data_IF_488315229754
#
_entry.id   IF_488315229754
#
_cell.length_a   1.000
_cell.length_b   1.000
_cell.length_c   1.000
_cell.angle_alpha   90.00
_cell.angle_beta   90.00
_cell.angle_gamma   90.00
#
_symmetry.space_group_name_H-M   'P 1'
#
loop_
_entity.id
_entity.type
_entity.pdbx_description
1 polymer ?
#
# COMPACT_ATOMS: atom_id res chain seq x y z
N UNK A 1 3.08 20.65 50.96
CA UNK A 1 4.14 21.10 49.69
C UNK A 1 3.56 20.60 48.37
N UNK A 2 2.80 21.50 47.74
CA UNK A 2 2.51 21.39 46.40
C UNK A 2 3.51 21.53 45.80
N UNK A 3 3.74 21.12 44.39
CA UNK A 3 4.71 21.19 43.07
C UNK A 3 4.17 21.29 41.98
N UNK A 4 3.95 22.40 41.30
CA UNK A 4 3.04 22.54 39.74
C UNK A 4 3.91 22.06 38.51
N UNK A 5 3.37 21.44 37.85
CA UNK A 5 3.49 21.55 36.52
C UNK A 5 4.10 22.65 35.80
N UNK A 6 5.09 22.96 34.89
CA UNK A 6 5.14 23.90 34.07
C UNK A 6 6.03 23.00 32.90
N UNK A 7 5.30 23.02 31.62
CA UNK A 7 6.42 23.07 30.24
C UNK A 7 6.79 24.16 29.63
N UNK A 8 7.83 24.05 29.26
CA UNK A 8 8.62 25.56 28.60
C UNK A 8 9.06 24.91 27.70
N UNK A 9 8.45 25.37 26.75
CA UNK A 9 8.38 25.67 24.78
C UNK A 9 10.18 26.40 25.02
N UNK A 10 11.50 26.04 23.92
CA UNK A 10 12.61 26.38 23.58
C UNK A 10 12.02 27.42 22.13
N UNK A 11 12.20 28.49 22.00
CA UNK A 11 12.72 29.24 21.16
C UNK A 11 14.05 29.75 20.82
N UNK A 12 14.16 28.97 19.57
CA UNK A 12 16.07 29.52 18.78
C UNK A 12 15.51 30.76 17.95
N UNK A 13 16.35 31.85 18.62
CA UNK A 13 16.98 32.64 17.41
C UNK A 13 18.44 32.81 16.86
N UNK A 14 18.29 33.70 15.84
CA UNK A 14 19.88 34.09 15.19
C UNK A 14 19.69 35.15 14.39
N UNK A 15 20.37 36.30 14.69
CA UNK A 15 20.93 37.32 14.59
C UNK A 15 20.02 38.72 14.00
N UNK A 16 20.20 39.35 14.54
CA UNK A 16 19.97 40.95 13.98
C UNK A 16 21.28 41.04 13.76
N UNK A 17 21.63 42.11 12.36
CA UNK A 17 22.91 43.76 12.73
C UNK A 17 22.12 44.43 12.15
N UNK A 18 22.69 45.66 12.83
CA UNK A 18 22.15 47.15 12.76
C UNK A 18 22.98 48.11 11.74
N UNK A 19 22.25 48.49 10.77
CA UNK A 19 21.43 49.49 10.93
C UNK A 19 21.38 50.90 9.57
N UNK A 20 21.30 51.67 8.91
CA UNK A 20 19.67 52.60 9.43
C UNK A 20 18.67 53.02 8.26
N UNK A 21 17.65 52.93 8.37
CA UNK A 21 16.46 54.01 8.17
C UNK A 21 16.43 55.06 7.35
N UNK A 22 15.57 55.01 5.77
CA UNK A 22 14.21 55.91 5.69
C UNK A 22 13.61 55.62 4.75
N UNK A 23 12.34 55.53 5.12
CA UNK A 23 11.24 55.93 4.40
C UNK A 23 10.37 55.47 3.33
N UNK A 24 9.09 55.31 3.12
CA UNK A 24 7.73 55.22 2.81
C UNK A 24 7.07 54.72 1.64
N UNK A 25 6.77 53.86 1.55
CA UNK A 25 5.76 52.93 0.21
C UNK A 25 4.93 51.64 0.06
N UNK A 26 4.51 51.77 0.89
CA UNK A 26 3.04 50.56 0.17
C UNK A 26 3.10 49.31 1.45
N UNK A 27 1.78 48.80 1.51
CA UNK A 27 2.11 47.57 2.33
C UNK A 27 2.80 46.58 1.03
N UNK A 28 3.22 45.21 1.71
CA UNK A 28 3.76 44.08 1.26
C UNK A 28 2.66 43.70 -0.08
N UNK A 29 3.04 43.53 -1.20
CA UNK A 29 1.69 42.46 -1.99
C UNK A 29 1.43 41.37 -1.39
N UNK A 30 0.80 40.85 -1.05
CA UNK A 30 0.50 39.58 -0.40
C UNK A 30 0.77 38.74 -1.26
N UNK A 31 1.63 37.44 -1.02
CA UNK A 31 2.25 36.57 -1.68
C UNK A 31 1.01 35.83 -2.47
N UNK A 32 0.76 35.94 -3.61
CA UNK A 32 -0.50 35.68 -5.01
C UNK A 32 -0.49 33.96 -4.43
N UNK A 33 -1.38 33.64 -3.83
CA UNK A 33 -1.62 32.32 -3.58
C UNK A 33 -1.99 31.61 -5.03
N UNK A 34 -1.39 30.63 -5.25
CA UNK A 34 -1.11 29.81 -6.73
C UNK A 34 -2.52 29.69 -7.69
N UNK A 35 -2.35 30.17 -9.09
CA UNK A 35 -3.58 30.08 -9.55
C UNK A 35 -3.94 28.62 -9.63
N UNK A 36 -5.18 28.32 -9.75
CA UNK A 36 -5.10 27.44 -10.34
C UNK A 36 -4.79 26.71 -11.64
N UNK A 37 -4.62 25.44 -11.67
CA UNK A 37 -3.87 25.44 -13.58
C UNK A 37 -2.75 25.70 -13.86
N UNK A 38 -1.71 26.90 -13.17
CA UNK A 38 -0.48 27.30 -13.93
C UNK A 38 0.50 25.79 -13.50
N UNK A 39 1.20 25.48 -14.57
CA UNK A 39 2.37 24.50 -14.60
C UNK A 39 3.07 24.47 -13.44
N UNK A 40 2.99 23.88 -12.63
CA UNK A 40 4.13 23.66 -11.32
C UNK A 40 5.54 24.31 -11.94
N UNK A 41 6.27 24.90 -11.90
CA UNK A 41 7.41 25.12 -11.98
C UNK A 41 8.51 23.84 -12.34
N UNK A 42 8.31 22.84 -13.39
CA UNK A 42 9.44 21.81 -12.74
C UNK A 42 10.93 22.19 -12.34
N UNK A 43 11.22 21.73 -11.65
CA UNK A 43 12.80 22.03 -11.34
C UNK A 43 13.50 21.35 -12.20
N UNK A 44 14.76 21.74 -12.50
CA UNK A 44 15.58 21.10 -13.49
C UNK A 44 16.25 20.18 -13.53
N UNK A 45 15.60 19.25 -12.27
CA UNK A 45 15.91 17.99 -11.66
C UNK A 45 14.74 16.91 -12.13
N UNK A 46 13.69 17.59 -12.07
CA UNK A 46 11.91 17.00 -12.75
C UNK A 46 12.10 17.07 -13.86
N UNK A 47 12.38 18.44 -14.74
CA UNK A 47 12.69 18.01 -15.82
C UNK A 47 13.95 16.96 -16.68
N UNK A 48 15.29 16.93 -15.72
CA UNK A 48 15.80 15.70 -16.30
C UNK A 48 15.56 14.46 -16.37
N UNK A 49 14.93 14.46 -15.14
CA UNK A 49 14.55 12.53 -14.92
C UNK A 49 13.15 12.64 -15.64
N UNK A 50 12.27 13.85 -16.35
CA UNK A 50 11.70 13.44 -17.35
C UNK A 50 12.38 12.81 -18.58
N UNK A 51 13.46 13.62 -18.57
CA UNK A 51 14.40 13.29 -20.37
C UNK A 51 14.70 11.89 -20.06
N UNK A 52 15.11 11.57 -18.82
CA UNK A 52 15.66 9.98 -18.54
C UNK A 52 14.76 8.75 -18.68
N UNK A 53 13.51 9.25 -18.01
CA UNK A 53 12.51 8.25 -18.16
C UNK A 53 12.14 8.05 -20.01
N UNK A 54 11.76 9.33 -20.28
CA UNK A 54 11.52 9.54 -22.35
C UNK A 54 12.64 8.59 -22.92
N UNK A 55 14.52 8.62 -22.89
CA UNK A 55 14.93 7.55 -23.41
C UNK A 55 14.86 6.56 -23.36
N UNK A 56 14.06 5.95 -21.44
CA UNK A 56 14.15 4.66 -21.19
C UNK A 56 13.30 4.15 -22.17
N UNK A 57 11.84 4.62 -21.95
CA UNK A 57 10.62 4.19 -22.98
C UNK A 57 11.24 4.09 -24.56
N UNK A 58 11.44 5.23 -25.25
CA UNK A 58 12.04 5.28 -27.08
C UNK A 58 13.22 3.82 -26.64
N UNK A 59 13.77 3.65 -25.59
CA UNK A 59 15.08 2.51 -25.87
C UNK A 59 14.32 1.02 -25.49
N UNK A 60 13.46 0.86 -24.41
CA UNK A 60 12.29 -0.03 -24.70
C UNK A 60 11.40 -0.14 -25.91
N UNK A 61 10.66 0.75 -26.66
CA UNK A 61 9.80 0.64 -27.84
C UNK A 61 10.39 0.12 -28.76
N UNK A 62 11.86 0.75 -29.37
CA UNK A 62 13.05 0.28 -29.96
C UNK A 62 12.84 -1.15 -30.07
N UNK A 63 12.77 -1.72 -29.12
CA UNK A 63 12.93 -3.30 -28.88
C UNK A 63 11.84 -4.55 -29.96
N UNK A 64 12.03 -5.12 -30.21
CA UNK A 64 11.20 -5.92 -30.80
C UNK A 64 11.05 -7.24 -29.81
N UNK A 65 10.38 -8.30 -29.89
CA UNK A 65 10.23 -9.55 -28.86
C UNK A 65 11.61 -9.63 -28.62
N UNK A 66 12.26 -10.42 -30.25
CA UNK A 66 13.71 -11.22 -29.87
C UNK A 66 14.55 -10.34 -29.58
N UNK A 67 14.26 -8.75 -29.37
CA UNK A 67 14.82 -7.90 -29.23
C UNK A 67 15.14 -8.42 -27.29
N UNK A 68 13.87 -7.87 -26.88
CA UNK A 68 13.68 -8.08 -25.25
C UNK A 68 13.86 -9.44 -24.93
N UNK A 69 14.04 -10.37 -25.82
CA UNK A 69 14.33 -11.87 -24.78
C UNK A 69 15.72 -12.18 -25.11
N UNK A 70 16.55 -11.63 -26.15
CA UNK A 70 18.24 -11.28 -25.85
C UNK A 70 18.50 -10.40 -25.06
N UNK A 71 17.99 -9.27 -24.18
CA UNK A 71 18.53 -8.28 -23.74
C UNK A 71 18.15 -8.88 -22.38
N UNK A 72 17.02 -9.24 -21.63
CA UNK A 72 17.00 -9.79 -20.58
C UNK A 72 17.07 -11.67 -20.55
N UNK A 73 18.24 -11.45 -21.07
CA UNK A 73 18.25 -13.38 -21.33
C UNK A 73 18.87 -13.62 -19.82
N UNK A 74 18.09 -14.59 -19.49
CA UNK A 74 18.53 -15.31 -17.80
C UNK A 74 19.59 -16.75 -18.08
N UNK A 75 20.52 -16.56 -18.17
CA UNK A 75 21.82 -17.86 -18.02
C UNK A 75 20.91 -19.23 -17.09
N UNK A 76 20.46 -20.03 -17.71
CA UNK A 76 20.53 -21.56 -16.85
C UNK A 76 21.11 -22.27 -16.71
N UNK A 77 21.69 -22.66 -15.56
CA UNK A 77 22.53 -23.84 -15.70
C UNK A 77 22.31 -25.37 -15.91
N UNK A 78 22.96 -25.52 -16.13
CA UNK A 78 22.88 -27.28 -16.40
C UNK A 78 23.08 -28.47 -15.60
N UNK A 79 23.67 -27.58 -14.69
CA UNK A 79 24.28 -28.80 -14.15
C UNK A 79 23.97 -27.72 -12.56
N UNK A 80 23.87 -28.55 -11.30
CA UNK A 80 23.60 -27.79 -10.07
C UNK A 80 24.75 -27.42 -9.01
N UNK A 81 26.08 -27.69 -9.66
CA UNK A 81 27.07 -27.16 -9.06
C UNK A 81 27.86 -27.81 -7.53
N UNK A 82 26.56 -28.70 -7.24
CA UNK A 82 27.32 -29.32 -5.82
C UNK A 82 25.83 -31.20 -5.81
N UNK A 83 26.41 -31.47 -4.76
CA UNK A 83 25.59 -32.87 -4.76
C UNK A 83 24.31 -32.37 -3.19
N UNK A 84 23.37 -32.28 -3.57
CA UNK A 84 21.72 -32.03 -2.90
C UNK A 84 22.22 -33.11 -2.06
N UNK A 85 22.21 -34.05 -2.03
CA UNK A 85 22.32 -35.43 -0.66
C UNK A 85 23.34 -35.11 0.74
N UNK A 86 24.40 -33.97 0.26
CA UNK A 86 25.14 -33.25 0.86
C UNK A 86 25.15 -31.57 1.86
N UNK A 87 23.59 -32.09 1.91
CA UNK A 87 23.05 -30.81 1.96
C UNK A 87 23.11 -30.79 3.97
N UNK A 88 23.70 -29.51 3.95
CA UNK A 88 24.02 -29.17 5.45
C UNK A 88 22.48 -29.48 6.27
N UNK A 89 21.89 -30.29 6.85
CA UNK A 89 20.81 -30.75 8.14
C UNK A 89 19.98 -31.71 7.44
N UNK A 90 20.30 -32.03 5.84
CA UNK A 90 19.25 -33.49 5.30
C UNK A 90 19.00 -34.26 6.47
N UNK A 91 20.12 -35.04 7.45
CA UNK A 91 20.19 -35.62 8.86
C UNK A 91 18.73 -35.72 9.70
N UNK A 92 18.67 -34.51 9.87
CA UNK A 92 17.42 -33.59 10.35
C UNK A 92 16.19 -33.63 10.05
N UNK A 93 16.14 -33.91 8.80
CA UNK A 93 15.02 -34.08 8.32
C UNK A 93 14.63 -35.24 7.87
N UNK A 94 15.24 -36.20 7.60
CA UNK A 94 15.54 -37.85 7.47
C UNK A 94 15.23 -38.28 8.67
N UNK A 95 15.19 -37.90 9.79
CA UNK A 95 15.20 -38.23 11.02
C UNK A 95 13.91 -37.79 12.00
N UNK A 96 12.94 -37.03 10.62
CA UNK A 96 11.64 -36.02 11.50
C UNK A 96 11.01 -37.14 10.43
N UNK A 97 9.40 -36.26 11.10
CA UNK A 97 7.86 -36.75 10.40
C UNK A 97 8.08 -36.62 9.47
N UNK A 98 8.61 -36.01 8.27
CA UNK A 98 8.73 -35.09 6.95
C UNK A 98 9.68 -35.93 6.29
N UNK A 99 10.28 -37.04 6.77
CA UNK A 99 11.83 -37.25 6.19
C UNK A 99 11.00 -38.18 4.39
N UNK A 100 11.76 -37.89 4.08
CA UNK A 100 11.78 -38.33 2.22
C UNK A 100 11.84 -39.57 1.78
N UNK A 101 11.10 -40.08 1.10
CA UNK A 101 11.22 -41.70 0.70
C UNK A 101 11.85 -41.69 -0.20
N UNK A 102 12.89 -42.98 -0.81
CA UNK A 102 13.76 -43.00 -1.25
C UNK A 102 13.66 -42.53 -3.07
N UNK A 103 12.20 -42.56 -3.51
CA UNK A 103 11.61 -41.95 -4.71
C UNK A 103 11.94 -40.04 -4.77
N UNK A 104 11.43 -39.39 -3.50
CA UNK A 104 11.72 -38.05 -3.48
C UNK A 104 13.26 -37.67 -3.19
N UNK A 105 14.24 -38.55 -2.30
CA UNK A 105 15.37 -38.51 -2.35
C UNK A 105 15.87 -38.63 -3.57
N UNK A 106 15.36 -39.46 -4.85
CA UNK A 106 15.89 -39.45 -6.05
C UNK A 106 15.58 -38.25 -7.05
N UNK A 107 14.17 -37.66 -6.80
CA UNK A 107 14.30 -36.23 -7.16
C UNK A 107 15.06 -35.13 -6.31
N UNK A 108 15.25 -35.58 -5.23
CA UNK A 108 16.18 -34.55 -5.02
C UNK A 108 17.20 -34.27 -5.20
N UNK A 109 18.10 -35.38 -5.75
CA UNK A 109 19.44 -35.41 -5.70
C UNK A 109 19.52 -35.16 -7.27
N UNK A 110 18.77 -35.47 -8.20
CA UNK A 110 18.52 -34.95 -9.91
C UNK A 110 18.45 -33.54 -9.89
N UNK A 111 17.08 -32.62 -9.16
CA UNK A 111 17.12 -32.03 -9.52
C UNK A 111 17.39 -30.30 -8.71
N UNK A 112 17.69 -30.85 -7.24
CA UNK A 112 18.07 -29.73 -6.04
C UNK A 112 17.18 -29.57 -5.32
N UNK A 113 15.80 -29.97 -5.53
CA UNK A 113 14.61 -29.75 -4.87
C UNK A 113 13.49 -31.17 -5.03
N UNK A 114 12.66 -31.12 -3.92
CA UNK A 114 11.63 -31.99 -3.91
C UNK A 114 9.92 -31.57 -3.72
N UNK A 115 9.37 -32.15 -4.39
CA UNK A 115 7.96 -31.36 -3.62
C UNK A 115 7.08 -32.66 -3.48
N UNK A 116 6.91 -32.83 -1.89
CA UNK A 116 6.52 -33.80 -0.87
C UNK A 116 4.92 -33.79 -1.27
N UNK A 117 4.28 -35.10 -2.42
CA UNK A 117 2.68 -35.20 -2.10
C UNK A 117 2.00 -35.81 -1.13
N UNK A 118 3.33 -36.49 -0.31
CA UNK A 118 2.51 -37.53 0.38
C UNK A 118 1.62 -36.92 2.00
N UNK A 119 2.44 -35.74 1.85
CA UNK A 119 1.81 -35.02 2.95
C UNK A 119 1.44 -33.53 3.02
N UNK A 120 -0.15 -33.54 2.33
CA UNK A 120 -0.87 -32.72 2.20
C UNK A 120 -0.87 -31.58 3.26
N UNK A 121 -1.25 -30.56 3.32
CA UNK A 121 -1.19 -29.37 4.45
C UNK A 121 -2.62 -28.54 3.75
N UNK A 122 -3.34 -27.71 4.47
CA UNK A 122 -4.63 -27.39 4.11
C UNK A 122 -4.41 -26.05 3.38
N UNK A 123 -3.39 -24.98 4.01
CA UNK A 123 -2.74 -24.17 3.87
C UNK A 123 -1.49 -24.54 3.93
N UNK A 124 -0.40 -22.99 3.21
CA UNK A 124 1.21 -23.04 3.64
C UNK A 124 1.37 -22.79 5.05
N UNK A 125 0.56 -21.95 5.64
CA UNK A 125 0.47 -21.33 6.86
C UNK A 125 0.75 -22.64 8.34
N UNK A 126 -0.33 -23.59 7.72
CA UNK A 126 0.11 -24.90 8.62
C UNK A 126 0.94 -25.70 8.43
N UNK A 127 1.44 -25.70 6.98
CA UNK A 127 2.57 -26.63 6.41
C UNK A 127 3.67 -26.17 7.32
N UNK A 128 3.91 -24.17 7.22
CA UNK A 128 5.31 -23.51 8.46
C UNK A 128 4.90 -23.95 9.40
N UNK A 129 3.86 -24.04 10.35
CA UNK A 129 3.78 -24.62 11.78
C UNK A 129 3.91 -26.26 12.01
N UNK A 130 3.85 -26.78 11.10
CA UNK A 130 4.32 -28.16 10.73
C UNK A 130 6.05 -28.06 10.75
N UNK A 131 6.38 -28.01 10.15
CA UNK A 131 7.86 -27.72 10.02
C UNK A 131 8.57 -27.33 10.80
N UNK A 132 8.10 -26.05 12.07
CA UNK A 132 8.48 -25.41 12.93
C UNK A 132 7.80 -26.27 14.25
N UNK A 133 6.45 -27.01 14.63
CA UNK A 133 6.62 -27.81 15.29
C UNK A 133 7.38 -28.83 15.80
N UNK A 134 8.11 -29.17 14.84
CA UNK A 134 9.41 -30.60 14.26
C UNK A 134 10.58 -29.89 14.54
N UNK A 135 10.56 -28.59 14.98
CA UNK A 135 11.75 -27.93 15.12
C UNK A 135 12.71 -28.10 14.02
N UNK A 136 12.31 -27.78 12.62
CA UNK A 136 12.98 -28.37 11.46
C UNK A 136 13.17 -26.66 10.81
N UNK A 137 14.45 -26.65 9.97
CA UNK A 137 14.72 -25.45 9.40
C UNK A 137 14.12 -25.52 8.26
N UNK A 138 13.81 -23.80 8.65
CA UNK A 138 12.19 -23.31 7.68
C UNK A 138 12.77 -22.32 6.43
N UNK A 139 12.63 -22.32 5.15
CA UNK A 139 12.94 -21.41 3.88
C UNK A 139 11.57 -20.77 4.20
N UNK A 140 11.50 -19.74 4.35
CA UNK A 140 10.90 -18.56 4.07
C UNK A 140 10.80 -17.81 2.94
N UNK A 141 9.99 -17.85 1.62
CA UNK A 141 10.25 -17.06 0.70
C UNK A 141 9.71 -15.69 0.75
N UNK A 142 10.56 -15.11 -0.30
CA UNK A 142 9.59 -13.87 -0.54
C UNK A 142 8.01 -13.74 -0.83
N UNK A 143 7.70 -14.81 -1.38
CA UNK A 143 6.33 -14.87 -1.83
C UNK A 143 5.42 -14.89 -0.71
N UNK A 144 5.77 -16.16 0.29
CA UNK A 144 5.13 -16.13 1.59
C UNK A 144 4.91 -14.92 2.29
N UNK A 145 5.73 -13.96 2.52
CA UNK A 145 5.82 -13.04 3.03
C UNK A 145 5.09 -11.97 2.21
N UNK A 146 4.69 -11.45 1.24
CA UNK A 146 4.43 -10.69 0.26
C UNK A 146 3.02 -11.19 0.52
N UNK A 147 2.39 -12.05 0.49
CA UNK A 147 1.21 -13.15 0.32
C UNK A 147 0.50 -12.58 1.66
N UNK A 148 1.44 -12.93 2.88
CA UNK A 148 1.16 -12.60 4.30
C UNK A 148 0.60 -11.29 4.58
N UNK A 149 1.49 -10.47 3.69
CA UNK A 149 1.17 -8.55 3.82
C UNK A 149 0.20 -8.78 3.48
N UNK A 150 -0.44 -8.71 2.31
CA UNK A 150 -1.38 -8.55 1.09
C UNK A 150 -2.82 -9.59 2.07
N UNK A 151 -2.69 -10.55 2.84
CA UNK A 151 -3.89 -10.67 3.30
C UNK A 151 -4.00 -10.08 4.84
N UNK A 152 -3.06 -9.31 5.57
CA UNK A 152 -3.23 -8.34 6.39
C UNK A 152 -3.79 -7.15 5.98
N UNK A 153 -3.35 -6.40 5.06
CA UNK A 153 -3.68 -5.50 4.29
C UNK A 153 -5.18 -5.45 3.76
N UNK A 154 -5.82 -6.45 3.19
CA UNK A 154 -7.00 -6.99 3.47
C UNK A 154 -7.51 -6.41 4.34
N UNK A 155 -7.71 -7.36 5.52
CA UNK A 155 -8.06 -7.44 6.92
C UNK A 155 -8.24 -6.10 7.41
N UNK A 156 -7.09 -5.41 7.64
CA UNK A 156 -7.11 -4.22 8.19
C UNK A 156 -7.61 -3.32 6.94
N UNK A 157 -7.37 -2.73 6.11
CA UNK A 157 -8.64 -1.99 4.93
C UNK A 157 -10.47 -2.18 5.44
N UNK A 158 -10.79 -3.54 5.42
CA UNK A 158 -12.22 -4.04 5.97
C UNK A 158 -12.09 -3.33 6.48
N UNK A 159 -11.21 -3.66 7.98
CA UNK A 159 -11.58 -3.48 9.21
C UNK A 159 -11.95 -1.96 9.93
N UNK A 160 -11.10 -0.70 8.94
CA UNK A 160 -11.21 0.55 9.01
C UNK A 160 -12.63 1.20 7.80
N UNK A 161 -12.50 0.26 6.90
CA UNK A 161 -14.39 0.37 5.73
C UNK A 161 -15.10 0.12 7.12
N UNK A 162 -15.74 -0.85 7.56
CA UNK A 162 -16.55 -1.12 8.23
C UNK A 162 -16.68 -0.43 9.81
N UNK A 163 -15.37 -0.25 10.81
CA UNK A 163 -15.38 0.33 12.08
C UNK A 163 -15.54 1.94 11.71
N UNK A 164 -15.03 2.40 10.98
CA UNK A 164 -14.74 4.17 10.54
C UNK A 164 -14.99 4.73 9.58
N UNK A 165 -15.41 4.06 8.37
CA UNK A 165 -15.49 5.09 6.79
C UNK A 165 -16.77 4.81 6.94
N UNK A 166 -17.46 3.64 7.18
CA UNK A 166 -19.33 3.43 6.70
C UNK A 166 -19.69 4.19 7.93
N UNK A 167 -19.74 4.11 9.54
CA UNK A 167 -20.24 4.95 10.55
C UNK A 167 -20.22 6.90 9.97
N UNK A 168 -18.73 6.37 9.89
CA UNK A 168 -18.74 8.39 9.61
C UNK A 168 -19.21 9.05 8.29
N UNK A 169 -19.39 8.09 6.85
CA UNK A 169 -20.57 8.16 5.91
C UNK A 169 -22.08 8.01 6.21
N UNK A 170 -22.85 7.60 7.13
CA UNK A 170 -23.75 7.70 7.42
C UNK A 170 -24.16 8.26 8.14
N UNK A 171 -23.51 8.70 9.20
CA UNK A 171 -23.88 10.42 10.22
C UNK A 171 -23.67 11.22 9.15
N UNK A 172 -22.55 11.00 7.90
CA UNK A 172 -22.47 12.29 7.34
C UNK A 172 -24.02 12.62 6.10
N UNK A 173 -24.06 11.56 5.34
CA UNK A 173 -25.48 11.32 4.37
C UNK A 173 -26.57 11.92 5.48
N UNK A 174 -27.16 11.66 6.93
CA UNK A 174 -27.86 11.24 7.51
C UNK A 174 -28.20 13.29 8.31
N UNK A 175 -26.80 13.64 8.26
CA UNK A 175 -27.08 15.20 8.86
C UNK A 175 -27.38 15.82 7.36
N UNK A 176 -26.61 15.55 6.46
CA UNK A 176 -27.11 15.91 4.95
C UNK A 176 -29.00 16.16 4.75
N UNK A 177 -29.45 15.03 4.65
CA UNK A 177 -30.71 14.77 4.66
C UNK A 177 -31.32 15.50 5.55
N UNK A 178 -31.16 15.49 6.95
CA UNK A 178 -31.78 16.51 8.11
C UNK A 178 -31.34 17.78 7.75
N UNK A 179 -30.64 18.61 7.03
CA UNK A 179 -30.43 19.83 6.65
C UNK A 179 -30.83 20.43 5.82
N UNK A 180 -31.28 19.58 4.70
CA UNK A 180 -32.55 19.53 3.13
C UNK A 180 -33.44 19.78 3.45
N UNK A 181 -33.89 18.74 4.46
CA UNK A 181 -35.60 18.85 5.30
C UNK A 181 -36.04 19.71 5.88
N UNK A 182 -34.57 20.64 6.69
CA UNK A 182 -35.08 22.03 7.34
C UNK A 182 -34.60 23.20 6.26
N UNK A 183 -34.62 22.87 5.17
CA UNK A 183 -35.10 24.27 4.19
C UNK A 183 -33.61 24.83 3.68
N UNK A 184 -32.61 24.34 4.32
CA UNK A 184 -31.21 25.16 3.96
C UNK A 184 -30.61 25.18 2.16
N UNK A 185 -31.64 24.25 1.36
CA UNK A 185 -31.69 24.33 0.23
C UNK A 185 -32.69 25.39 -0.60
N UNK A 186 -33.40 26.04 0.19
CA UNK A 186 -34.55 27.00 -0.83
C UNK A 186 -34.30 27.72 -1.52
N UNK A 187 -32.62 28.10 -1.68
CA UNK A 187 -32.23 29.39 -2.40
C UNK A 187 -32.05 28.67 -3.92
N UNK A 188 -32.02 26.85 -3.98
CA UNK A 188 -31.64 26.61 -5.07
C UNK A 188 -32.77 26.24 -5.78
N UNK A 189 -33.89 26.67 -5.30
CA UNK A 189 -35.09 26.20 -6.73
C UNK A 189 -35.64 24.97 -6.32
N UNK A 190 -36.88 24.67 -6.08
CA UNK A 190 -37.57 23.14 -5.68
C UNK A 190 -37.01 22.33 -6.79
N UNK A 191 -36.43 22.04 -7.89
CA UNK A 191 -36.25 21.08 -8.68
C UNK A 191 -34.57 20.33 -8.58
N UNK A 192 -33.91 21.36 -7.93
CA UNK A 192 -32.99 21.11 -7.88
C UNK A 192 -32.43 20.23 -6.17
N UNK A 193 -33.56 20.83 -4.70
CA UNK A 193 -33.73 20.66 -3.87
C UNK A 193 -33.93 18.92 -4.49
N UNK A 194 -35.20 18.69 -4.98
CA UNK A 194 -35.88 17.42 -5.39
C UNK A 194 -34.27 16.59 -5.82
N UNK A 195 -33.45 16.66 -6.78
CA UNK A 195 -32.58 16.16 -7.17
C UNK A 195 -31.77 15.78 -6.13
N UNK A 196 -31.70 16.86 -5.23
CA UNK A 196 -30.24 16.46 -4.58
C UNK A 196 -30.93 14.98 -3.08
N UNK A 197 -32.21 15.49 -3.10
CA UNK A 197 -32.95 14.43 -2.14
C UNK A 197 -33.04 13.39 -2.40
N UNK A 198 -33.03 12.71 -3.87
CA UNK A 198 -33.49 11.77 -4.65
C UNK A 198 -31.92 11.00 -4.23
N UNK A 199 -30.46 12.14 -4.69
CA UNK A 199 -29.56 11.53 -4.80
C UNK A 199 -28.84 10.91 -3.03
N UNK A 200 -29.12 11.93 -1.80
CA UNK A 200 -28.90 11.44 -0.81
C UNK A 200 -29.75 10.38 -0.50
N UNK A 201 -30.82 10.56 -0.88
CA UNK A 201 -31.63 8.91 -0.69
C UNK A 201 -31.28 7.45 -1.11
N UNK A 202 -30.64 7.62 -2.30
CA UNK A 202 -29.82 6.33 -2.98
C UNK A 202 -28.84 6.40 -2.18
N UNK A 203 -27.74 7.34 -1.45
CA UNK A 203 -27.11 6.98 -1.14
C UNK A 203 -27.05 6.33 0.22
N UNK A 204 -27.88 7.00 1.08
CA UNK A 204 -28.11 6.06 1.99
C UNK A 204 -28.90 4.53 2.03
N UNK A 205 -29.78 4.76 1.20
CA UNK A 205 -30.46 3.54 0.91
C UNK A 205 -29.35 2.27 0.79
N UNK A 206 -28.11 2.38 -0.59
CA UNK A 206 -27.44 2.02 -0.48
C UNK A 206 -26.23 1.61 0.77
N UNK A 207 -26.63 2.70 1.83
CA UNK A 207 -25.29 2.06 2.20
C UNK A 207 -25.93 1.54 3.91
N UNK A 208 -27.39 1.60 4.09
CA UNK A 208 -28.27 0.35 4.68
C UNK A 208 -28.91 -0.51 4.25
N UNK A 209 -28.46 -0.62 3.00
CA UNK A 209 -28.64 -2.32 2.39
C UNK A 209 -30.42 -2.21 2.62
N UNK A 210 -31.26 -1.06 2.28
CA UNK A 210 -32.40 -0.84 2.76
C UNK A 210 -33.39 0.26 2.46
N UNK A 211 -34.42 0.57 1.46
CA UNK A 211 -34.83 2.00 1.28
C UNK A 211 -34.99 2.78 2.24
N UNK A 212 -34.50 4.13 2.16
CA UNK A 212 -35.14 5.23 3.00
C UNK A 212 -35.54 6.37 2.52
N UNK A 213 -36.72 6.74 3.01
CA UNK A 213 -37.73 7.59 2.72
C UNK A 213 -36.86 9.00 2.02
N UNK A 214 -37.72 9.62 0.55
CA UNK A 214 -36.87 10.81 0.35
C UNK A 214 -37.81 11.99 1.82
N UNK A 215 -37.52 13.44 1.67
CA UNK A 215 -37.82 14.34 2.42
C UNK A 215 -38.21 15.64 1.82
#
# INVERSE_FOLDING_TARGET
MRASLILLTALLAFGCDDAPQAADGGPPAADALPVPNEPLPQSAEAGAETQRLKALVDDGLALDADGVLARFAVPFADDLGFDPLEAQNLEIIQASPLALDDDELAVLAEHGFVISGRQPVGSFIAGYERVYNADLPVYISADSLLHTLHRVYGKLLKQIEIGTLRPAMDRWLAHLHTRLAAGEGAAWGPEVVADVDLYLTVARSLLADEAVAPV
#
